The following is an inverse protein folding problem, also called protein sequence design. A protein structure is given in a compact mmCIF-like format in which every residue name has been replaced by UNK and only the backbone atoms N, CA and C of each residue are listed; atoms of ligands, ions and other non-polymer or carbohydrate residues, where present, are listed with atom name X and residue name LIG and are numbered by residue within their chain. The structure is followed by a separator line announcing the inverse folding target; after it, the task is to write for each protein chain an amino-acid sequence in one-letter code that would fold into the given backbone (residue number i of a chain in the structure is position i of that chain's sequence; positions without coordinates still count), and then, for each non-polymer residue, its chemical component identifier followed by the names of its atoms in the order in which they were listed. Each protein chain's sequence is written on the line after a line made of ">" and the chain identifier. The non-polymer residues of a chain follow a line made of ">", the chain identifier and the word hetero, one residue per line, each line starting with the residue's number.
data_IF_039505972827
#
_entry.id   IF_039505972827
#
_cell.length_a   1.000
_cell.length_b   1.000
_cell.length_c   1.000
_cell.angle_alpha   90.00
_cell.angle_beta   90.00
_cell.angle_gamma   90.00
#
_symmetry.space_group_name_H-M   'P 1'
#
loop_
_entity.id
_entity.type
_entity.pdbx_description
1 polymer ?
#
# COMPACT_ATOMS: atom_id res chain seq x y z
N UNK A 1 -1.03 -19.10 -3.90
CA UNK A 1 -1.82 -17.86 -4.39
C UNK A 1 -2.13 -17.17 -3.72
N UNK A 2 -1.59 -15.44 -3.58
CA UNK A 2 -1.87 -14.62 -3.36
C UNK A 2 -3.11 -13.93 -3.58
N UNK A 3 -3.36 -14.19 -4.31
CA UNK A 3 -4.31 -12.86 -5.54
C UNK A 3 -5.38 -14.39 -6.24
N UNK A 4 -6.58 -14.19 -6.21
CA UNK A 4 -7.67 -15.36 -6.66
C UNK A 4 -7.92 -14.93 -7.78
N UNK A 5 -6.86 -13.95 -8.44
CA UNK A 5 -7.83 -13.24 -10.39
C UNK A 5 -6.52 -14.40 -11.04
N UNK A 6 -7.50 -14.99 -12.09
CA UNK A 6 -6.60 -15.30 -13.09
C UNK A 6 -5.98 -14.32 -13.73
N UNK A 7 -4.40 -14.89 -14.30
CA UNK A 7 -3.73 -14.21 -14.70
C UNK A 7 -2.63 -13.40 -13.83
N UNK A 8 -3.47 -13.40 -12.42
CA UNK A 8 -1.85 -12.39 -11.67
C UNK A 8 -1.38 -14.03 -10.35
N UNK A 9 -1.27 -15.04 -11.21
CA UNK A 9 -0.36 -16.16 -10.32
C UNK A 9 1.00 -15.82 -10.40
N UNK A 10 1.21 -15.01 -10.97
CA UNK A 10 2.86 -15.03 -10.89
C UNK A 10 3.34 -13.61 -10.08
N UNK A 11 2.40 -12.85 -9.76
CA UNK A 11 2.27 -11.55 -8.98
C UNK A 11 2.33 -11.75 -7.45
N UNK A 12 3.12 -10.80 -7.20
CA UNK A 12 3.60 -10.39 -5.80
C UNK A 12 2.74 -9.18 -4.82
N UNK A 13 2.07 -9.20 -4.17
CA UNK A 13 1.71 -7.82 -3.57
C UNK A 13 1.93 -7.30 -2.24
N UNK A 14 2.04 -6.17 -1.88
CA UNK A 14 3.07 -5.48 -1.07
C UNK A 14 2.01 -4.43 -0.32
N UNK A 15 1.56 -4.43 1.17
CA UNK A 15 0.42 -3.67 1.08
C UNK A 15 0.58 -2.39 1.67
N UNK A 16 0.36 -1.36 2.73
CA UNK A 16 0.67 -0.88 3.71
C UNK A 16 -0.86 0.24 4.08
N UNK A 17 -1.26 -0.15 5.39
CA UNK A 17 -2.44 0.59 5.72
C UNK A 17 -2.27 2.26 5.91
N UNK A 18 -2.72 2.78 5.37
CA UNK A 18 -3.07 4.15 5.50
C UNK A 18 -4.15 5.20 6.42
N UNK A 19 -4.39 6.07 7.19
CA UNK A 19 -5.02 6.64 8.68
C UNK A 19 -5.36 8.11 8.35
N UNK A 20 -6.66 8.62 8.66
CA UNK A 20 -7.18 9.61 7.92
C UNK A 20 -7.56 10.21 9.64
N UNK A 21 -6.55 10.95 10.28
CA UNK A 21 -6.83 11.41 12.26
C UNK A 21 -6.82 10.01 12.47
N UNK A 22 -7.61 9.52 13.31
CA UNK A 22 -7.09 8.10 14.50
C UNK A 22 -8.18 7.06 13.62
N UNK A 23 -8.79 7.12 12.06
CA UNK A 23 -9.17 6.14 11.65
C UNK A 23 -7.91 5.38 10.60
N UNK A 24 -8.04 4.28 10.83
CA UNK A 24 -7.24 3.82 9.45
C UNK A 24 -8.28 3.08 8.77
N UNK A 25 -8.37 3.89 7.33
CA UNK A 25 -9.45 4.32 6.35
C UNK A 25 -8.99 3.36 4.98
N UNK A 26 -7.68 2.85 4.62
CA UNK A 26 -7.58 1.80 3.75
C UNK A 26 -6.11 1.37 3.74
N UNK A 27 -5.91 0.55 2.67
CA UNK A 27 -4.51 -0.01 2.32
C UNK A 27 -4.13 0.80 1.15
N UNK A 28 -2.97 1.27 0.84
CA UNK A 28 -2.36 1.65 -0.68
C UNK A 28 -1.40 0.64 -0.88
N UNK A 29 -0.97 -0.08 -2.10
CA UNK A 29 0.09 -1.32 -2.32
C UNK A 29 0.64 -1.08 -4.04
N UNK A 30 1.83 -1.56 -4.03
CA UNK A 30 2.20 -2.23 -5.12
C UNK A 30 1.27 -4.22 -5.31
N UNK A 31 1.50 -3.75 -6.79
CA UNK A 31 1.64 -5.33 -7.63
C UNK A 31 2.76 -5.74 -8.05
N UNK A 32 3.38 -6.23 -8.05
CA UNK A 32 4.82 -7.08 -9.20
C UNK A 32 4.83 -8.28 -9.26
N UNK A 33 5.69 -8.32 -9.85
CA UNK A 33 6.35 -10.12 -10.37
C UNK A 33 6.39 -10.90 -9.37
N UNK A 34 6.54 -11.84 -8.57
CA UNK A 34 6.69 -12.84 -7.75
C UNK A 34 7.91 -12.33 -7.03
N UNK A 35 8.93 -12.19 -7.74
CA UNK A 35 10.53 -11.96 -7.78
C UNK A 35 10.96 -10.03 -7.69
N UNK A 36 10.05 -9.35 -7.09
CA UNK A 36 10.34 -8.38 -6.99
C UNK A 36 11.46 -8.25 -5.80
N UNK A 37 11.90 -6.51 -5.70
CA UNK A 37 12.98 -6.07 -4.50
C UNK A 37 11.88 -5.98 -3.87
N UNK A 38 11.78 -7.23 -2.85
CA UNK A 38 10.75 -6.98 -1.37
C UNK A 38 10.82 -5.98 -0.44
N UNK A 39 11.78 -5.70 -0.13
CA UNK A 39 12.53 -4.61 0.84
C UNK A 39 12.20 -3.07 0.26
N UNK A 40 12.86 -3.04 -0.90
CA UNK A 40 12.44 -1.79 -1.48
C UNK A 40 11.02 -1.67 -2.39
N UNK A 41 10.13 -2.46 -2.25
CA UNK A 41 8.62 -2.28 -2.91
C UNK A 41 8.12 -1.72 -0.99
N UNK A 42 8.57 -2.62 0.00
CA UNK A 42 8.06 -2.84 1.20
C UNK A 42 8.41 -1.31 1.79
N UNK A 43 9.27 -0.54 1.87
CA UNK A 43 10.09 0.57 2.11
C UNK A 43 9.25 1.84 1.43
N UNK A 44 8.82 1.59 -0.33
CA UNK A 44 7.94 2.62 -0.82
C UNK A 44 6.71 2.73 -0.42
N UNK A 45 5.99 1.69 -0.36
CA UNK A 45 4.52 1.63 0.01
C UNK A 45 4.48 2.37 1.33
N UNK A 46 5.55 1.64 2.42
CA UNK A 46 5.81 2.30 3.82
C UNK A 46 5.71 4.11 3.41
N UNK A 47 6.49 4.69 3.07
CA UNK A 47 6.82 5.87 3.04
C UNK A 47 5.13 6.45 2.48
N UNK A 48 4.80 5.77 1.02
CA UNK A 48 3.97 6.39 0.37
C UNK A 48 2.59 6.34 1.28
N UNK A 49 2.54 5.42 2.17
CA UNK A 49 1.25 5.21 3.29
C UNK A 49 1.22 5.98 4.30
N UNK A 50 2.78 6.76 4.48
CA UNK A 50 2.78 7.78 5.65
C UNK A 50 2.38 9.04 4.95
N UNK A 51 3.08 9.60 4.26
CA UNK A 51 2.84 10.54 2.96
C UNK A 51 1.55 11.04 2.77
N UNK A 52 0.70 9.93 2.68
CA UNK A 52 -1.15 9.86 2.51
C UNK A 52 -1.58 9.96 3.28
N UNK A 53 -1.26 9.52 4.44
CA UNK A 53 -2.07 9.38 5.89
C UNK A 53 -1.80 11.06 6.44
N UNK A 54 -0.96 11.71 6.13
CA UNK A 54 -0.15 13.40 6.92
C UNK A 54 -1.10 13.89 5.58
N UNK A 55 -1.28 13.93 4.26
CA UNK A 55 -2.05 14.96 3.33
C UNK A 55 -3.46 15.47 3.71
N UNK A 56 -4.14 13.20 3.53
CA UNK A 56 -5.81 13.32 3.87
C UNK A 56 -6.01 13.61 4.91
N UNK A 57 -5.18 13.55 6.09
CA UNK A 57 -5.49 14.14 7.56
C UNK A 57 -5.29 15.36 7.66
N UNK A 58 -4.78 16.07 6.92
CA UNK A 58 -4.75 17.63 6.80
C UNK A 58 -6.01 18.22 5.66
N UNK A 59 -6.19 17.58 4.69
CA UNK A 59 -7.10 17.69 3.71
C UNK A 59 -8.71 17.91 4.97
N UNK A 60 -8.63 17.01 5.54
CA UNK A 60 -10.03 16.36 6.17
C UNK A 60 -9.92 16.94 7.23
N UNK A 61 -9.35 18.38 7.61
CA UNK A 61 -9.68 19.16 9.03
C UNK A 61 -9.91 20.33 8.05
N UNK A 62 -10.39 20.66 6.93
CA UNK A 62 -10.94 21.78 6.48
C UNK A 62 -12.31 21.75 6.03
#
# INVERSE_FOLDING_TARGET
>A
SECGVAGMQDCSVVTSPYRIGDRARGFIGVVGPTRMRYEAAAAAVLAMARDLSALLSKASLE
#
